data_IF_735919639110
#
_entry.id   IF_735919639110
#
_cell.length_a   1.000
_cell.length_b   1.000
_cell.length_c   1.000
_cell.angle_alpha   90.00
_cell.angle_beta   90.00
_cell.angle_gamma   90.00
#
_symmetry.space_group_name_H-M   'P 1'
#
loop_
_entity.id
_entity.type
_entity.pdbx_description
1 polymer ?
#
# COMPACT_ATOMS: atom_id res chain seq x y z
N UNK A 1 -2.28 7.90 -6.04
CA UNK A 1 -1.51 6.28 -5.88
C UNK A 1 -0.67 6.11 -4.77
N UNK A 2 -1.33 5.52 -3.57
CA UNK A 2 -0.91 5.33 -2.36
C UNK A 2 -0.18 4.69 -2.41
N UNK A 3 1.45 4.18 -2.18
CA UNK A 3 2.02 3.14 -2.11
C UNK A 3 2.64 2.64 -0.69
N UNK A 4 2.05 2.21 0.05
CA UNK A 4 2.29 1.52 1.44
C UNK A 4 3.02 0.34 1.74
N UNK A 5 4.23 0.35 2.45
CA UNK A 5 5.31 -0.09 2.49
C UNK A 5 5.55 -1.47 3.54
N UNK A 6 5.81 -2.52 3.61
CA UNK A 6 5.34 -3.48 4.35
C UNK A 6 6.89 -4.76 4.30
N UNK A 7 6.47 -5.28 5.76
CA UNK A 7 7.72 -5.99 6.33
C UNK A 7 8.43 -7.47 5.64
N UNK A 8 9.35 -8.20 6.30
CA UNK A 8 9.16 -9.93 6.13
C UNK A 8 9.97 -10.37 7.79
N UNK A 9 9.26 -11.53 8.16
CA UNK A 9 10.17 -12.30 9.45
C UNK A 9 10.79 -13.63 9.15
N UNK A 10 12.35 -13.53 9.30
CA UNK A 10 12.88 -14.81 8.96
C UNK A 10 12.64 -16.20 9.03
N UNK A 11 11.40 -16.73 9.63
CA UNK A 11 11.05 -18.18 10.13
C UNK A 11 9.44 -18.20 9.53
N UNK A 12 9.00 -17.61 9.02
CA UNK A 12 7.70 -18.37 8.03
C UNK A 12 7.49 -19.48 7.15
N UNK A 13 7.22 -20.31 7.38
CA UNK A 13 7.00 -21.62 6.71
C UNK A 13 6.78 -21.13 4.92
N UNK A 14 6.68 -21.83 4.39
CA UNK A 14 6.60 -21.45 3.01
C UNK A 14 5.44 -21.61 2.97
N UNK A 15 4.22 -22.53 3.58
CA UNK A 15 2.84 -22.37 3.64
C UNK A 15 2.63 -21.20 3.85
N UNK A 16 2.70 -20.23 5.17
CA UNK A 16 2.32 -19.39 5.62
C UNK A 16 2.92 -18.22 4.94
N UNK A 17 3.96 -17.85 4.25
CA UNK A 17 3.67 -17.01 3.45
C UNK A 17 2.92 -16.71 1.75
N UNK A 18 2.31 -18.02 1.50
CA UNK A 18 1.46 -18.02 0.38
C UNK A 18 0.27 -17.81 0.90
N UNK A 19 0.03 -18.21 2.25
CA UNK A 19 -1.25 -18.06 3.07
C UNK A 19 -1.62 -16.40 2.53
N UNK A 20 -0.64 -15.64 3.18
CA UNK A 20 -0.95 -14.35 3.20
C UNK A 20 -0.84 -13.59 2.26
N UNK A 21 -0.23 -13.76 1.22
CA UNK A 21 0.04 -13.18 -0.44
C UNK A 21 -1.52 -13.80 -0.65
N UNK A 22 -1.73 -14.87 -1.00
CA UNK A 22 -3.36 -14.92 -0.64
C UNK A 22 -4.49 -14.62 -0.58
N UNK A 23 -4.51 -14.26 1.26
CA UNK A 23 -5.36 -13.15 1.83
C UNK A 23 -5.55 -11.60 1.03
N UNK A 24 -4.46 -11.49 1.02
CA UNK A 24 -4.65 -10.03 0.59
C UNK A 24 -4.94 -10.29 -0.90
N UNK A 25 -4.62 -10.96 -1.83
CA UNK A 25 -5.38 -10.90 -3.32
C UNK A 25 -6.80 -11.24 -3.13
N UNK A 26 -7.16 -11.88 -2.01
CA UNK A 26 -8.70 -12.19 -2.60
C UNK A 26 -9.69 -10.89 -1.10
N UNK A 27 -8.74 -9.84 -1.19
CA UNK A 27 -9.93 -8.35 -0.45
C UNK A 27 -10.42 -8.10 -1.59
N UNK A 28 -10.76 -8.25 -2.80
CA UNK A 28 -11.61 -8.33 -3.58
C UNK A 28 -12.13 -9.27 -4.04
N UNK A 29 -13.84 -9.61 -4.84
CA UNK A 29 -14.28 -10.35 -5.48
C UNK A 29 -13.71 -10.77 -6.77
N UNK A 30 -12.79 -9.50 -7.35
CA UNK A 30 -12.12 -10.06 -8.89
C UNK A 30 -10.72 -10.99 -8.14
N UNK A 31 -10.59 -11.24 -6.98
CA UNK A 31 -9.20 -11.45 -6.76
C UNK A 31 -7.81 -10.81 -7.15
N UNK A 32 -6.62 -11.15 -7.26
CA UNK A 32 -5.25 -10.22 -7.21
C UNK A 32 -4.21 -11.05 -8.11
N UNK A 33 -2.89 -10.16 -8.05
CA UNK A 33 -1.90 -10.92 -7.65
C UNK A 33 -0.88 -10.94 -6.69
N UNK A 34 -0.46 -12.02 -6.46
CA UNK A 34 0.58 -12.42 -5.51
C UNK A 34 2.30 -11.92 -6.29
N UNK A 35 2.92 -11.42 -6.16
CA UNK A 35 4.16 -11.52 -6.44
C UNK A 35 5.01 -11.92 -5.10
N UNK A 36 5.76 -13.09 -5.92
CA UNK A 36 6.90 -13.50 -5.63
C UNK A 36 8.12 -12.93 -5.84
N UNK A 37 9.35 -12.40 -4.83
CA UNK A 37 10.23 -11.36 -4.77
C UNK A 37 11.55 -11.35 -4.32
N UNK A 38 12.69 -11.18 -4.87
CA UNK A 38 13.78 -11.99 -4.65
C UNK A 38 14.53 -10.32 -3.21
N UNK A 39 14.96 -10.57 -2.43
CA UNK A 39 15.52 -9.80 -1.36
C UNK A 39 16.77 -9.01 -1.86
N UNK A 40 16.79 -7.65 -1.64
CA UNK A 40 17.92 -6.89 -1.95
C UNK A 40 18.28 -5.43 -0.75
N UNK A 41 19.51 -5.11 -0.55
CA UNK A 41 19.93 -4.80 0.19
C UNK A 41 19.29 -3.20 0.84
N UNK A 42 17.99 -2.82 -0.30
CA UNK A 42 17.30 -1.36 -0.01
C UNK A 42 15.94 -2.00 1.08
N UNK A 43 15.70 -3.33 1.55
CA UNK A 43 14.50 -3.77 1.59
C UNK A 43 14.95 -3.86 3.57
N UNK A 44 14.17 -3.78 4.50
CA UNK A 44 14.53 -3.39 5.67
C UNK A 44 13.61 -4.47 6.47
N UNK A 45 14.66 -5.23 7.33
CA UNK A 45 13.81 -6.15 7.99
C UNK A 45 13.30 -5.53 9.18
N UNK A 46 12.53 -5.13 9.17
CA UNK A 46 11.72 -4.12 9.60
C UNK A 46 11.83 -4.93 11.67
N UNK A 47 11.59 -6.32 11.72
CA UNK A 47 11.48 -7.16 13.06
C UNK A 47 12.81 -6.47 14.10
N UNK A 48 13.61 -6.57 13.28
CA UNK A 48 14.92 -5.65 14.11
C UNK A 48 14.65 -4.70 14.31
N UNK A 49 13.73 -4.05 13.74
CA UNK A 49 13.54 -1.83 13.80
C UNK A 49 13.09 -2.35 14.98
N UNK A 50 12.73 -2.48 16.02
CA UNK A 50 12.30 -1.96 17.42
C UNK A 50 10.91 -1.24 17.26
N UNK A 51 9.75 -1.58 16.42
CA UNK A 51 8.89 -0.60 16.41
C UNK A 51 7.40 -1.64 16.72
N UNK A 52 6.17 -0.93 17.48
CA UNK A 52 4.89 -1.72 17.71
C UNK A 52 4.30 -1.99 16.09
N UNK A 53 4.19 -3.49 16.28
CA UNK A 53 3.80 -3.71 15.16
C UNK A 53 2.13 -4.15 14.99
N UNK A 54 1.46 -2.91 15.02
CA UNK A 54 -0.15 -3.36 14.76
C UNK A 54 -0.50 -4.47 14.31
N UNK A 55 -0.28 -4.78 13.01
CA UNK A 55 -0.58 -5.68 12.52
C UNK A 55 0.19 -6.50 11.93
N UNK A 56 0.09 -7.52 13.06
CA UNK A 56 1.57 -9.03 13.06
C UNK A 56 1.41 -9.75 11.41
N UNK A 57 0.37 -9.99 10.60
CA UNK A 57 0.25 -10.57 9.35
C UNK A 57 1.00 -10.04 8.29
N UNK A 58 1.26 -8.92 7.94
CA UNK A 58 1.86 -8.42 6.87
C UNK A 58 3.21 -8.75 6.08
N UNK A 59 3.74 -9.00 5.18
CA UNK A 59 4.98 -9.05 4.26
C UNK A 59 4.95 -8.62 3.04
N UNK A 60 6.19 -7.53 2.93
CA UNK A 60 5.97 -7.60 1.34
C UNK A 60 7.63 -7.19 1.11
N UNK A 61 7.51 -6.88 -0.32
CA UNK A 61 8.91 -6.70 -1.38
C UNK A 61 9.21 -6.36 -2.52
N UNK A 62 10.00 -6.04 -3.29
CA UNK A 62 9.86 -5.67 -5.08
C UNK A 62 9.80 -7.02 -6.07
N UNK A 63 8.57 -7.69 -7.04
CA UNK A 63 8.80 -8.51 -7.24
C UNK A 63 9.92 -9.32 -8.56
N UNK A 64 10.10 -10.71 -8.38
CA UNK A 64 10.49 -11.42 -8.51
C UNK A 64 10.05 -12.56 -10.38
N UNK A 65 8.39 -12.45 -9.66
CA UNK A 65 7.69 -13.37 -10.19
C UNK A 65 6.05 -12.97 -9.66
N UNK A 66 5.07 -12.71 -10.57
CA UNK A 66 4.05 -13.23 -9.90
C UNK A 66 2.71 -14.11 -10.43
N UNK A 67 1.58 -14.66 -9.34
CA UNK A 67 0.77 -15.36 -10.10
C UNK A 67 -0.18 -14.51 -9.69
N UNK A 68 -1.40 -14.50 -10.32
CA UNK A 68 -3.00 -14.82 -10.06
C UNK A 68 -3.40 -15.43 -8.91
N UNK A 69 -4.12 -14.78 -8.01
CA UNK A 69 -4.82 -15.49 -7.39
C UNK A 69 -6.47 -15.12 -7.53
N UNK A 70 -7.09 -16.16 -7.35
CA UNK A 70 -8.60 -16.07 -7.48
C UNK A 70 -9.68 -17.03 -6.85
N UNK A 71 -10.71 -16.55 -5.96
CA UNK A 71 -11.67 -17.98 -5.53
C UNK A 71 -11.29 -19.37 -6.17
N UNK A 72 -11.83 -19.19 -7.36
CA UNK A 72 -12.16 -20.60 -8.07
C UNK A 72 -10.62 -20.82 -8.55
N UNK A 73 -9.53 -20.07 -9.02
CA UNK A 73 -8.44 -20.84 -8.78
C UNK A 73 -7.67 -21.79 -7.94
N UNK A 74 -7.71 -20.76 -6.77
CA UNK A 74 -7.71 -21.64 -5.39
C UNK A 74 -8.50 -22.94 -5.15
N UNK A 75 -9.83 -22.91 -5.53
CA UNK A 75 -10.85 -24.44 -5.61
C UNK A 75 -10.20 -25.16 -6.55
N UNK A 76 -9.84 -24.59 -8.06
CA UNK A 76 -8.94 -26.14 -8.89
C UNK A 76 -8.38 -26.24 -8.55
N UNK A 77 -7.18 -25.58 -7.85
CA UNK A 77 -5.94 -26.18 -7.34
C UNK A 77 -6.10 -27.07 -6.24
N UNK A 78 -7.36 -27.26 -5.98
CA UNK A 78 -7.70 -28.50 -4.76
C UNK A 78 -7.76 -28.18 -3.56
N UNK A 79 -7.72 -26.86 -2.90
CA UNK A 79 -8.30 -26.56 -2.00
C UNK A 79 -9.60 -26.28 -1.55
N UNK A 80 -9.85 -26.78 -0.08
CA UNK A 80 -11.13 -26.84 0.12
C UNK A 80 -12.16 -25.10 0.38
N UNK A 81 -13.17 -25.71 -0.15
CA UNK A 81 -13.82 -23.87 -0.37
C UNK A 81 -13.84 -23.06 1.16
N UNK A 82 -14.11 -24.35 2.51
CA UNK A 82 -13.88 -23.54 4.04
C UNK A 82 -12.81 -23.00 3.99
N UNK A 83 -11.87 -23.52 3.75
CA UNK A 83 -10.09 -22.57 3.63
C UNK A 83 -10.12 -21.25 2.96
N UNK A 84 -10.60 -21.41 1.70
CA UNK A 84 -10.68 -20.56 1.01
C UNK A 84 -11.90 -19.18 1.38
N UNK A 85 -12.67 -19.60 1.82
CA UNK A 85 -13.18 -18.22 2.59
C UNK A 85 -12.54 -18.00 4.12
N UNK A 86 -11.80 -18.86 4.57
CA UNK A 86 -10.89 -18.71 5.97
C UNK A 86 -9.63 -16.94 5.29
N UNK A 87 -9.20 -17.69 4.38
CA UNK A 87 -8.37 -16.89 3.98
C UNK A 87 -9.42 -14.94 3.64
N UNK A 88 -10.14 -15.17 2.79
CA UNK A 88 -10.93 -13.91 2.72
C UNK A 88 -10.93 -13.27 4.14
N UNK A 89 -11.73 -13.99 5.07
CA UNK A 89 -11.77 -13.41 6.43
C UNK A 89 -10.86 -13.32 6.79
N UNK A 90 -9.59 -13.42 6.39
CA UNK A 90 -7.98 -12.98 7.02
C UNK A 90 -8.25 -14.49 8.22
N UNK A 91 -8.51 -14.97 8.36
CA UNK A 91 -8.44 -16.36 9.37
C UNK A 91 -7.32 -17.32 8.46
N UNK A 92 -6.48 -17.90 9.21
CA UNK A 92 -5.07 -19.32 9.24
C UNK A 92 -6.58 -20.17 8.33
N UNK A 93 -6.12 -20.91 7.00
CA UNK A 93 -6.39 -21.80 6.86
C UNK A 93 -6.61 -23.33 7.17
N UNK A 94 -6.81 -24.02 7.70
CA UNK A 94 -7.01 -25.85 7.56
C UNK A 94 -5.62 -26.40 7.17
N UNK A 95 -5.91 -26.10 5.53
CA UNK A 95 -5.79 -27.01 4.86
C UNK A 95 -4.25 -26.66 4.54
N UNK A 96 -3.98 -27.35 3.29
CA UNK A 96 -2.54 -27.18 3.18
C UNK A 96 -2.75 -25.87 1.99
N UNK A 97 -2.28 -24.92 1.47
CA UNK A 97 -2.30 -23.81 0.67
C UNK A 97 -1.51 -24.63 -0.57
N UNK A 98 -2.20 -24.80 -2.01
CA UNK A 98 -1.77 -25.20 -3.28
C UNK A 98 -0.49 -24.64 -3.33
N UNK A 99 0.37 -24.94 -3.92
CA UNK A 99 1.64 -24.72 -4.79
C UNK A 99 0.84 -23.56 -5.77
N UNK A 100 1.20 -22.15 -5.49
CA UNK A 100 1.19 -21.28 -7.07
C UNK A 100 1.92 -21.11 -7.86
N UNK A 101 1.23 -20.93 -9.08
CA UNK A 101 2.23 -20.97 -10.84
C UNK A 101 2.78 -19.78 -10.56
N UNK A 102 4.06 -19.12 -10.09
CA UNK A 102 4.36 -17.97 -10.73
C UNK A 102 5.33 -18.38 -11.76
N UNK A 103 4.87 -18.10 -12.73
CA UNK A 103 5.91 -17.86 -14.24
C UNK A 103 7.17 -16.88 -14.17
N UNK A 104 8.42 -17.46 -14.84
CA UNK A 104 9.60 -16.82 -14.32
C UNK A 104 9.64 -15.17 -15.46
N UNK A 105 9.74 -14.23 -14.82
CA UNK A 105 9.82 -12.92 -14.68
C UNK A 105 11.27 -13.07 -16.09
N UNK A 106 10.59 -12.57 -17.52
CA UNK A 106 11.88 -12.75 -18.38
C UNK A 106 12.66 -11.52 -18.26
N UNK A 107 12.03 -10.48 -17.41
CA UNK A 107 13.11 -9.22 -17.35
C UNK A 107 13.64 -9.65 -15.71
N UNK A 108 14.36 -10.78 -15.18
CA UNK A 108 14.80 -10.61 -13.68
C UNK A 108 16.30 -10.68 -14.01
N UNK A 109 17.02 -9.72 -13.72
CA UNK A 109 18.37 -10.52 -13.87
C UNK A 109 19.04 -11.41 -12.86
N UNK A 110 18.86 -12.52 -12.49
CA UNK A 110 18.98 -13.16 -11.59
C UNK A 110 20.70 -13.11 -11.59
N UNK A 111 21.40 -13.19 -12.48
CA UNK A 111 22.99 -12.19 -12.23
C UNK A 111 23.27 -11.24 -11.10
N UNK A 112 21.99 -10.44 -11.31
CA UNK A 112 21.92 -9.15 -10.72
C UNK A 112 21.35 -9.36 -9.09
N UNK A 113 20.26 -9.96 -9.22
CA UNK A 113 20.36 -9.72 -7.77
C UNK A 113 19.97 -11.04 -6.76
N UNK A 114 20.67 -12.27 -7.92
CA UNK A 114 20.40 -13.65 -6.67
C UNK A 114 21.69 -13.87 -5.55
N UNK A 115 22.46 -12.59 -5.82
CA UNK A 115 23.78 -13.21 -4.69
C UNK A 115 23.01 -11.72 -3.26
N UNK A 116 22.02 -11.14 -3.38
CA UNK A 116 21.93 -10.04 -2.63
C UNK A 116 20.82 -10.55 -1.39
N UNK A 117 20.64 -9.77 -0.14
CA UNK A 117 19.54 -10.27 0.36
C UNK A 117 19.43 -8.59 1.01
N UNK A 118 18.47 -8.59 1.90
CA UNK A 118 17.45 -7.63 2.83
C UNK A 118 18.53 -7.02 3.85
N UNK A 119 18.39 -5.74 3.98
CA UNK A 119 19.51 -5.36 5.03
C UNK A 119 18.66 -5.67 6.38
N UNK A 120 19.99 -5.42 7.61
CA UNK A 120 19.50 -5.64 9.15
C UNK A 120 18.60 -4.65 9.11
N UNK A 121 17.57 -4.70 10.29
CA UNK A 121 16.59 -3.69 11.01
C UNK A 121 17.34 -2.33 11.04
N UNK A 122 16.27 -1.32 11.12
CA UNK A 122 17.41 0.06 11.05
C UNK A 122 15.85 1.13 12.02
N UNK A 123 16.14 0.71 13.29
CA UNK A 123 15.33 1.52 14.63
C UNK A 123 15.68 2.88 14.07
N UNK A 124 16.68 3.28 13.88
CA UNK A 124 16.91 5.09 13.53
C UNK A 124 15.67 5.17 12.32
N UNK A 125 15.21 4.50 11.71
CA UNK A 125 13.83 4.75 10.83
C UNK A 125 12.85 4.42 10.94
N UNK A 126 12.21 4.31 12.40
CA UNK A 126 11.39 3.97 12.84
C UNK A 126 9.80 4.73 12.81
N UNK A 127 10.42 6.07 13.32
CA UNK A 127 9.81 7.40 13.25
C UNK A 127 8.70 7.68 15.00
N UNK A 128 8.76 6.61 15.66
CA UNK A 128 8.15 6.80 17.17
C UNK A 128 9.12 7.30 18.17
N UNK A 129 8.31 7.93 19.22
CA UNK A 129 9.04 9.07 19.74
C UNK A 129 9.98 8.10 20.82
N UNK A 130 10.32 7.11 21.19
CA UNK A 130 11.29 6.47 21.23
C UNK A 130 12.66 6.48 20.86
N UNK A 131 12.34 6.16 19.56
CA UNK A 131 13.39 5.48 18.57
C UNK A 131 13.82 6.68 18.03
N UNK A 132 12.93 7.98 18.13
CA UNK A 132 13.50 9.62 17.89
C UNK A 132 13.99 10.48 19.08
N UNK A 133 13.68 9.63 20.11
CA UNK A 133 14.37 10.19 21.00
C UNK A 133 15.50 10.03 21.32
N UNK A 134 16.07 8.49 21.10
CA UNK A 134 17.52 7.29 21.29
C UNK A 134 18.28 8.04 19.84
N UNK A 135 18.05 8.27 19.01
CA UNK A 135 18.61 8.32 17.38
C UNK A 135 17.92 9.66 16.94
N UNK A 136 18.72 10.64 17.68
CA UNK A 136 18.18 12.47 17.48
C UNK A 136 19.69 13.01 16.94
N UNK A 137 20.31 12.36 16.21
CA UNK A 137 22.19 12.54 16.16
C UNK A 137 21.71 13.49 14.20
N UNK A 138 20.21 13.17 13.54
CA UNK A 138 20.21 13.55 12.06
C UNK A 138 18.60 12.93 12.33
N UNK A 139 17.78 13.72 11.29
CA UNK A 139 16.45 13.47 10.71
C UNK A 139 15.82 12.21 10.39
N UNK A 140 14.86 11.78 10.19
CA UNK A 140 14.36 10.46 9.62
C UNK A 140 14.86 10.65 8.21
N UNK A 141 14.36 11.90 7.39
CA UNK A 141 14.77 11.90 5.87
C UNK A 141 16.80 11.37 5.69
N UNK A 142 17.60 12.49 7.21
CA UNK A 142 18.98 12.26 6.76
C UNK A 142 19.17 10.79 7.17
N UNK A 143 18.62 9.84 7.62
CA UNK A 143 19.19 8.44 8.00
C UNK A 143 18.66 7.81 7.03
N UNK A 144 17.01 8.35 6.22
CA UNK A 144 16.77 7.44 5.07
C UNK A 144 17.70 8.08 3.77
N UNK A 145 18.24 9.10 3.63
CA UNK A 145 19.45 9.33 2.85
C UNK A 145 20.35 8.48 2.84
N UNK A 146 20.84 8.07 4.08
CA UNK A 146 22.40 7.76 4.35
C UNK A 146 21.87 6.29 3.95
N UNK A 147 20.85 5.63 4.33
CA UNK A 147 19.86 4.00 4.13
C UNK A 147 20.51 3.78 2.79
N UNK A 148 20.23 4.57 2.18
CA UNK A 148 19.87 4.51 0.39
C UNK A 148 20.77 4.80 -0.38
N UNK A 149 21.70 5.98 0.02
CA UNK A 149 23.45 6.06 -0.35
C UNK A 149 24.08 4.54 -0.14
N UNK A 150 23.88 3.92 0.68
CA UNK A 150 24.20 2.60 1.63
C UNK A 150 24.41 1.01 0.36
N UNK A 151 22.60 1.64 0.69
CA UNK A 151 21.69 -0.30 -0.01
C UNK A 151 21.06 0.10 -1.48
N UNK A 152 21.44 1.48 -1.76
CA UNK A 152 20.37 1.41 -3.33
C UNK A 152 20.96 1.23 -4.36
N UNK A 153 22.29 1.51 -4.35
CA UNK A 153 23.09 0.74 -5.65
C UNK A 153 22.16 -0.27 -6.29
N UNK A 154 22.50 -1.58 -5.34
CA UNK A 154 22.08 -2.78 -6.86
C UNK A 154 20.81 -2.49 -7.17
N UNK A 155 19.86 -1.87 -6.62
CA UNK A 155 18.75 -1.59 -7.30
C UNK A 155 18.27 -0.29 -7.77
N UNK A 156 19.43 0.24 -8.44
CA UNK A 156 20.15 1.66 -9.55
C UNK A 156 19.40 2.84 -8.70
N UNK A 157 19.67 2.74 -7.76
CA UNK A 157 19.44 3.96 -6.52
C UNK A 157 20.42 5.17 -7.54
N UNK A 158 20.32 6.30 -7.73
CA UNK A 158 20.92 7.27 -8.44
C UNK A 158 22.12 8.52 -7.43
N UNK A 159 21.01 8.28 -5.84
CA UNK A 159 21.55 9.53 -4.99
C UNK A 159 20.78 10.49 -5.14
N UNK A 160 19.59 10.22 -6.21
CA UNK A 160 18.43 10.84 -5.54
C UNK A 160 17.19 10.28 -5.60
N UNK A 161 16.12 10.75 -4.31
CA UNK A 161 15.54 10.19 -3.67
C UNK A 161 14.12 10.99 -4.67
N UNK A 162 13.23 9.91 -5.33
CA UNK A 162 12.02 10.43 -6.20
C UNK A 162 11.30 11.33 -5.11
N UNK A 163 11.15 11.54 -4.03
CA UNK A 163 11.17 12.48 -2.68
C UNK A 163 11.03 14.13 -4.11
N UNK A 164 12.14 14.51 -4.45
CA UNK A 164 12.07 15.53 -5.22
C UNK A 164 11.29 16.08 -5.80
N UNK A 165 10.33 15.25 -6.41
CA UNK A 165 9.17 15.38 -7.59
C UNK A 165 7.83 15.12 -6.78
N UNK A 166 7.57 15.15 -5.45
CA UNK A 166 6.61 14.83 -4.44
C UNK A 166 6.67 16.16 -4.11
N UNK A 167 5.80 17.65 -5.20
CA UNK A 167 5.73 18.61 -4.89
C UNK A 167 5.11 19.00 -3.21
N UNK A 168 5.96 19.56 -2.65
CA UNK A 168 6.01 19.59 -1.37
C UNK A 168 5.47 21.02 -1.18
N UNK A 169 3.86 21.29 -2.05
CA UNK A 169 2.60 21.81 -1.64
C UNK A 169 1.55 20.83 -1.48
N UNK A 170 1.45 20.53 -0.81
CA UNK A 170 -0.22 20.22 -0.61
C UNK A 170 -1.02 21.24 -0.18
N UNK A 171 -1.59 21.84 -1.53
CA UNK A 171 -2.49 22.96 -1.75
C UNK A 171 -2.85 23.20 0.34
N UNK A 172 -2.71 24.60 0.82
CA UNK A 172 -3.10 24.82 2.24
C UNK A 172 -4.44 24.81 2.01
N UNK A 173 -5.05 24.28 3.25
CA UNK A 173 -6.32 23.68 3.51
C UNK A 173 -6.92 24.57 2.79
N UNK A 174 -8.51 24.93 2.45
CA UNK A 174 -9.01 25.84 1.79
C UNK A 174 -9.52 25.83 2.82
N UNK A 175 -9.70 27.29 3.11
CA UNK A 175 -10.39 28.24 4.28
C UNK A 175 -11.53 29.05 4.28
N UNK A 176 -11.94 28.68 3.09
CA UNK A 176 -13.46 29.28 2.50
C UNK A 176 -14.01 27.86 1.76
N UNK A 177 -15.64 27.93 1.90
CA UNK A 177 -16.26 27.13 1.16
C UNK A 177 -16.24 27.14 -0.33
N UNK A 178 -15.35 28.31 -0.94
CA UNK A 178 -15.23 28.31 -2.35
C UNK A 178 -14.40 27.26 -2.77
N UNK A 179 -13.15 27.67 -1.89
CA UNK A 179 -11.91 27.28 -2.01
C UNK A 179 -12.49 25.82 -2.01
N UNK A 180 -13.10 25.21 -0.70
CA UNK A 180 -13.13 23.96 -1.09
C UNK A 180 -13.64 23.37 -2.01
N UNK A 181 -14.98 24.20 -2.36
CA UNK A 181 -15.79 23.63 -3.86
C UNK A 181 -14.96 23.59 -5.15
N UNK A 182 -14.07 24.56 -5.54
CA UNK A 182 -13.16 24.73 -6.26
C UNK A 182 -11.87 23.37 -6.43
N UNK A 183 -11.53 22.97 -5.16
CA UNK A 183 -10.74 21.45 -5.10
C UNK A 183 -11.40 20.73 -5.26
N UNK A 184 -12.40 20.29 -5.07
CA UNK A 184 -13.17 19.17 -5.04
C UNK A 184 -13.84 19.14 -6.91
N UNK A 185 -14.06 20.36 -7.01
CA UNK A 185 -14.53 20.31 -8.85
C UNK A 185 -13.19 20.51 -9.76
N UNK A 186 -11.88 20.65 -9.03
CA UNK A 186 -10.56 20.90 -9.96
C UNK A 186 -10.57 19.47 -11.08
N UNK A 187 -10.66 18.43 -10.42
CA UNK A 187 -10.64 17.27 -11.12
C UNK A 187 -11.33 16.44 -11.99
N UNK A 188 -12.74 17.09 -11.81
CA UNK A 188 -14.39 16.78 -12.15
C UNK A 188 -14.31 15.84 -13.69
N UNK A 189 -13.27 16.80 -14.64
CA UNK A 189 -13.60 16.39 -16.19
C UNK A 189 -13.01 14.97 -16.56
N UNK A 190 -12.08 15.17 -15.57
CA UNK A 190 -10.52 13.74 -15.36
C UNK A 190 -11.33 12.48 -15.10
N UNK A 191 -11.87 12.90 -13.53
CA UNK A 191 -12.17 12.00 -12.68
C UNK A 191 -13.52 11.05 -12.81
N UNK A 192 -14.33 11.95 -12.89
CA UNK A 192 -16.25 11.88 -12.85
C UNK A 192 -16.77 12.26 -14.65
N UNK A 193 -15.86 12.46 -15.16
CA UNK A 193 -16.71 13.52 -16.54
C UNK A 193 -17.83 14.05 -16.54
N UNK A 194 -17.59 14.88 -15.39
CA UNK A 194 -18.81 15.75 -15.03
C UNK A 194 -17.91 16.90 -15.38
N UNK A 195 -18.73 18.00 -16.37
CA UNK A 195 -18.04 19.50 -16.80
C UNK A 195 -17.81 20.42 -15.03
N UNK A 196 -17.16 21.08 -15.00
CA UNK A 196 -17.39 22.03 -13.24
C UNK A 196 -18.58 22.45 -13.42
N UNK A 197 -18.94 22.68 -14.05
CA UNK A 197 -20.52 23.20 -13.73
C UNK A 197 -21.40 22.49 -13.19
N UNK A 198 -21.84 21.05 -13.79
CA UNK A 198 -21.97 19.78 -13.41
C UNK A 198 -21.62 19.56 -12.07
N UNK A 199 -20.72 19.30 -11.63
CA UNK A 199 -19.72 19.24 -10.55
C UNK A 199 -20.13 19.88 -9.33
N UNK A 200 -20.12 21.67 -9.39
CA UNK A 200 -20.64 22.40 -8.87
C UNK A 200 -21.89 22.20 -8.75
N UNK A 201 -23.09 21.90 -9.37
CA UNK A 201 -24.03 21.59 -9.32
C UNK A 201 -24.78 20.87 -7.98
N UNK A 202 -23.99 19.06 -8.18
CA UNK A 202 -24.10 18.51 -7.12
C UNK A 202 -23.31 18.67 -6.36
N UNK A 203 -22.75 19.28 -5.94
CA UNK A 203 -21.90 19.49 -4.39
C UNK A 203 -23.17 20.76 -3.90
N UNK A 204 -23.50 21.72 -4.75
CA UNK A 204 -24.84 22.29 -4.15
C UNK A 204 -26.10 21.52 -3.47
N UNK A 205 -26.27 20.48 -4.53
CA UNK A 205 -27.52 19.71 -3.89
C UNK A 205 -26.97 18.74 -2.30
N UNK A 206 -25.48 18.22 -2.35
CA UNK A 206 -24.90 17.81 -1.29
C UNK A 206 -25.15 18.94 -0.19
N UNK A 207 -24.29 20.15 -0.20
CA UNK A 207 -24.64 21.33 0.75
C UNK A 207 -26.07 21.07 1.38
N UNK A 208 -26.95 21.21 -0.10
CA UNK A 208 -28.55 21.81 0.74
C UNK A 208 -28.82 20.45 1.37
N UNK A 209 -28.89 19.06 0.94
CA UNK A 209 -29.02 18.17 1.59
C UNK A 209 -28.29 17.83 2.98
N UNK A 210 -27.15 18.33 3.32
CA UNK A 210 -26.10 17.71 4.52
C UNK A 210 -26.08 18.69 5.67
N UNK A 211 -26.19 20.29 4.85
CA UNK A 211 -26.01 21.54 5.68
C UNK A 211 -27.01 21.90 6.73
N UNK A 212 -28.12 20.79 6.57
CA UNK A 212 -28.92 21.08 7.91
C UNK A 212 -28.67 20.30 8.91
N UNK A 213 -27.47 19.19 8.68
CA UNK A 213 -27.02 18.15 10.04
C UNK A 213 -26.96 18.38 10.92
N UNK A 214 -26.95 18.43 12.14
CA UNK A 214 -26.25 18.84 13.26
C UNK A 214 -24.34 18.47 13.56
N UNK A 215 -23.96 19.02 13.13
CA UNK A 215 -21.90 18.61 13.67
C UNK A 215 -21.79 18.88 12.21
N UNK A 216 -22.07 19.28 11.06
CA UNK A 216 -21.49 19.94 10.07
C UNK A 216 -20.46 19.73 9.39
N UNK A 217 -19.82 19.46 8.62
CA UNK A 217 -18.82 19.45 8.36
C UNK A 217 -18.00 19.23 6.87
N UNK A 218 -17.38 19.16 6.15
CA UNK A 218 -17.03 19.31 4.97
C UNK A 218 -16.98 17.38 4.20
N UNK A 219 -16.54 16.47 5.47
CA UNK A 219 -16.43 15.20 5.05
C UNK A 219 -17.73 14.66 5.04
N UNK A 220 -19.29 15.20 5.77
CA UNK A 220 -20.39 14.90 4.59
C UNK A 220 -20.87 15.23 3.37
N UNK A 221 -20.36 16.23 3.01
CA UNK A 221 -19.99 16.94 1.89
C UNK A 221 -19.27 15.94 0.90
N UNK A 222 -17.97 15.51 0.91
CA UNK A 222 -17.44 14.53 0.14
C UNK A 222 -17.84 13.22 0.34
N UNK A 223 -19.03 13.08 1.46
CA UNK A 223 -19.46 11.89 1.57
C UNK A 223 -20.75 11.40 0.39
N UNK A 224 -21.29 12.00 0.51
CA UNK A 224 -22.67 12.64 -0.49
C UNK A 224 -21.94 12.49 -2.18
N UNK A 225 -20.94 13.56 -2.17
CA UNK A 225 -20.27 13.64 -3.72
C UNK A 225 -19.65 11.71 -4.44
N UNK A 226 -19.38 11.26 -3.18
CA UNK A 226 -18.77 9.60 -3.43
C UNK A 226 -19.95 8.99 -3.69
N UNK A 227 -21.16 8.78 -3.04
CA UNK A 227 -22.62 8.21 -3.20
C UNK A 227 -23.04 8.47 -4.45
N UNK A 228 -23.21 10.11 -4.82
CA UNK A 228 -23.56 10.34 -5.88
C UNK A 228 -22.48 9.85 -7.53
N UNK A 229 -21.13 9.80 -7.23
CA UNK A 229 -20.51 9.74 -8.08
C UNK A 229 -19.68 8.23 -8.52
N UNK A 230 -20.59 7.27 -7.51
CA UNK A 230 -20.06 5.99 -7.54
C UNK A 230 -21.25 5.10 -8.71
N UNK A 231 -22.37 5.57 -8.67
CA UNK A 231 -22.87 5.49 -9.16
C UNK A 231 -23.01 5.99 -11.06
N UNK A 232 -21.90 6.32 -11.39
CA UNK A 232 -21.86 6.82 -13.24
C UNK A 232 -21.09 5.49 -13.73
#
# INVERSE_FOLDING_TARGET
>A
MKTDFHKIRRKASGQSKRSHGATFALQSEKGGWVYKIHPTPNMIDLNESSFEIRFKREEEFSALAWAEVTYKSLIAAGMNKWDVESLVDMYEPEGLMPALHFPANPDYSGKKYDGLSASPGQPQLAGDEANLAKYNEKTLEGYAIEFMEKNGGPVGFDGIFPLTTLKTDAPAEPTTARETEDKLCSNSDEEFHLTTAECRTQVAECVFQEGKKPGFNWSFITACMDTKWRII
#
